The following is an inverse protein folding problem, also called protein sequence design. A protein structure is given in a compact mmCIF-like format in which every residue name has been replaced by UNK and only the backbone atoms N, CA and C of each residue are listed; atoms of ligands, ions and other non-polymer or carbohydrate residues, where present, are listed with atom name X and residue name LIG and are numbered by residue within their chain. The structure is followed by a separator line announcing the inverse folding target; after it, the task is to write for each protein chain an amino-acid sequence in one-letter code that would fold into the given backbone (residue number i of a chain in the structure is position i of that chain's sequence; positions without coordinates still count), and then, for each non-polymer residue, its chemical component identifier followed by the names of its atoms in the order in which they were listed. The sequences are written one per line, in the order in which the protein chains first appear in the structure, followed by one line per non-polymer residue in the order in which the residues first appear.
data_IF_057137599940
#
_entry.id   IF_057137599940
#
_cell.length_a   1.000
_cell.length_b   1.000
_cell.length_c   1.000
_cell.angle_alpha   90.00
_cell.angle_beta   90.00
_cell.angle_gamma   90.00
#
_symmetry.space_group_name_H-M   'P 1'
#
loop_
_entity.id
_entity.type
_entity.pdbx_description
1 polymer ?
#
# COMPACT_ATOMS: atom_id res chain seq x y z
N UNK A 1 -13.39 5.78 8.81
CA UNK A 1 -12.33 4.75 8.06
C UNK A 1 -13.13 3.50 8.58
N UNK A 2 -13.53 3.25 9.95
CA UNK A 2 -14.07 1.88 10.49
C UNK A 2 -15.47 1.44 9.51
N UNK A 3 -16.27 1.97 9.11
CA UNK A 3 -17.30 1.86 8.24
C UNK A 3 -16.50 1.55 6.63
N UNK A 4 -15.65 2.02 6.31
CA UNK A 4 -15.18 1.88 4.88
C UNK A 4 -14.29 0.82 4.78
N UNK A 5 -13.68 -0.11 6.14
CA UNK A 5 -13.27 -0.97 6.52
C UNK A 5 -14.37 -2.35 6.19
N UNK A 6 -15.16 -1.95 6.97
CA UNK A 6 -16.19 -2.94 7.30
C UNK A 6 -16.89 -3.34 5.84
N UNK A 7 -17.32 -2.46 4.89
CA UNK A 7 -17.38 -2.51 3.43
C UNK A 7 -17.01 -2.81 2.82
N UNK A 8 -15.31 -3.00 3.09
CA UNK A 8 -14.03 -3.48 1.96
C UNK A 8 -14.19 -4.82 2.25
N UNK A 9 -13.90 -5.18 3.12
CA UNK A 9 -13.36 -6.70 3.40
C UNK A 9 -13.51 -7.43 3.11
N UNK A 10 -15.12 -7.50 2.90
CA UNK A 10 -15.71 -8.80 2.52
C UNK A 10 -15.57 -9.31 1.34
N UNK A 11 -15.37 -8.35 0.24
CA UNK A 11 -14.24 -8.53 -1.11
C UNK A 11 -12.90 -9.28 -1.63
N UNK A 12 -12.47 -9.34 -0.04
CA UNK A 12 -11.32 -10.26 -0.43
C UNK A 12 -11.21 -11.56 -0.19
N UNK A 13 -10.42 -12.29 -0.36
CA UNK A 13 -10.36 -13.94 -0.20
C UNK A 13 -9.65 -13.79 1.09
N UNK A 14 -8.68 -12.87 1.09
CA UNK A 14 -7.38 -12.72 2.18
C UNK A 14 -7.07 -11.00 2.31
N UNK A 15 -6.85 -10.61 3.27
CA UNK A 15 -6.73 -9.55 3.58
C UNK A 15 -5.97 -9.23 4.97
N UNK A 16 -4.75 -8.09 5.07
CA UNK A 16 -4.41 -7.62 6.53
C UNK A 16 -5.79 -6.59 7.02
N UNK A 17 -5.81 -6.68 8.15
CA UNK A 17 -6.87 -5.68 8.94
C UNK A 17 -6.45 -4.28 9.04
N UNK A 18 -7.33 -3.38 8.37
CA UNK A 18 -6.71 -2.09 7.75
C UNK A 18 -7.90 -1.05 8.14
N UNK A 19 -8.36 -1.25 9.76
CA UNK A 19 -9.29 -0.54 10.43
C UNK A 19 -8.40 1.04 10.60
N UNK A 20 -9.28 1.80 11.18
CA UNK A 20 -8.69 3.19 11.63
C UNK A 20 -7.26 2.92 12.99
N UNK A 21 -7.21 1.72 13.90
CA UNK A 21 -6.55 1.93 14.65
C UNK A 21 -4.80 1.38 14.15
N UNK A 22 -5.20 0.50 13.04
CA UNK A 22 -4.11 -0.13 12.50
C UNK A 22 -3.41 1.16 11.30
N UNK A 23 -4.42 1.75 10.89
CA UNK A 23 -3.60 2.81 10.06
C UNK A 23 -3.29 4.21 10.52
N UNK A 24 -3.58 4.62 11.80
CA UNK A 24 -2.74 5.18 12.65
C UNK A 24 -1.11 5.01 13.33
N UNK A 25 -2.25 3.80 13.69
CA UNK A 25 -0.35 3.61 15.10
C UNK A 25 0.72 3.29 13.35
N UNK A 26 0.27 2.67 12.04
CA UNK A 26 1.00 2.41 11.24
C UNK A 26 1.38 3.02 10.15
N UNK A 27 1.19 4.53 10.49
CA UNK A 27 1.27 5.35 9.18
C UNK A 27 1.11 6.43 9.79
N UNK A 28 0.07 7.16 10.60
CA UNK A 28 0.28 8.55 11.08
C UNK A 28 1.10 8.27 12.37
N UNK A 29 0.84 8.13 13.40
CA UNK A 29 1.66 7.72 14.17
C UNK A 29 3.58 7.07 14.06
N UNK A 30 3.78 6.84 12.87
CA UNK A 30 4.95 6.21 12.54
C UNK A 30 6.49 7.15 12.67
N UNK A 31 6.91 6.43 13.50
CA UNK A 31 8.49 7.67 13.97
C UNK A 31 9.21 7.92 13.22
N UNK A 32 9.55 7.44 12.23
CA UNK A 32 10.29 7.30 11.55
C UNK A 32 10.54 7.97 9.29
N UNK A 33 9.02 8.28 9.53
CA UNK A 33 8.47 8.36 8.00
C UNK A 33 7.22 9.00 8.44
N UNK A 34 7.22 10.04 7.24
CA UNK A 34 5.83 10.68 7.17
C UNK A 34 4.89 9.70 5.80
N UNK A 35 3.84 9.45 6.19
CA UNK A 35 3.00 8.95 5.03
C UNK A 35 1.71 10.01 4.90
N UNK A 36 1.82 10.11 3.46
CA UNK A 36 0.27 11.36 2.74
C UNK A 36 -0.70 10.10 2.71
N UNK A 37 -1.72 10.51 2.57
CA UNK A 37 -2.93 9.92 2.26
C UNK A 37 -3.64 10.87 1.17
N UNK A 38 -4.22 9.68 0.17
CA UNK A 38 -5.35 10.36 -0.87
C UNK A 38 -6.32 9.62 -0.53
N UNK A 39 -7.60 10.81 -0.16
CA UNK A 39 -9.10 10.36 -0.25
C UNK A 39 -9.70 10.32 -1.28
N UNK A 40 -9.98 9.41 -1.73
CA UNK A 40 -11.19 9.52 -2.57
C UNK A 40 -12.59 9.28 -1.98
N UNK A 41 -13.55 10.44 -2.31
CA UNK A 41 -15.05 10.69 -2.23
C UNK A 41 -15.87 10.36 -3.06
N UNK A 42 -17.39 9.96 -2.56
CA UNK A 42 -18.58 9.49 -3.67
C UNK A 42 -19.17 10.97 -3.95
N UNK A 43 -19.55 11.25 -5.40
CA UNK A 43 -20.19 12.15 -5.55
C UNK A 43 -21.25 12.84 -3.77
N UNK A 44 -21.51 12.18 -2.77
CA UNK A 44 -21.91 12.60 -2.27
C UNK A 44 -21.55 12.85 -0.72
N UNK A 45 -20.08 12.88 -0.99
CA UNK A 45 -19.09 13.20 0.05
C UNK A 45 -18.36 11.86 0.80
N UNK A 46 -18.93 10.65 0.84
CA UNK A 46 -18.35 9.56 1.49
C UNK A 46 -17.12 9.19 0.88
N UNK A 47 -16.54 8.54 1.67
CA UNK A 47 -15.37 8.22 1.67
C UNK A 47 -15.51 6.55 1.02
N UNK A 48 -14.73 6.90 -0.11
CA UNK A 48 -14.90 5.14 -0.84
C UNK A 48 -13.43 4.23 -0.95
N UNK A 49 -12.51 5.28 -0.90
CA UNK A 49 -11.04 4.62 -0.57
C UNK A 49 -10.20 5.76 -0.20
N UNK A 50 -9.16 5.14 0.23
CA UNK A 50 -8.25 5.55 0.76
C UNK A 50 -6.70 4.97 0.14
N UNK A 51 -5.50 5.70 0.07
CA UNK A 51 -4.39 5.67 -0.65
C UNK A 51 -3.68 6.15 0.32
N UNK A 52 -2.23 5.03 0.82
CA UNK A 52 -1.28 5.52 1.67
C UNK A 52 0.18 5.75 0.97
N UNK A 53 0.43 7.16 0.64
CA UNK A 53 1.38 7.43 -0.34
C UNK A 53 2.57 7.65 0.80
N UNK A 54 4.11 6.92 0.39
CA UNK A 54 5.36 7.43 1.25
C UNK A 54 5.37 8.30 0.08
N UNK A 55 6.31 9.54 0.31
CA UNK A 55 6.54 10.67 -0.74
C UNK A 55 8.57 11.14 -0.23
N UNK A 56 9.26 10.56 -0.51
CA UNK A 56 10.55 11.87 -0.38
C UNK A 56 10.85 12.57 -1.15
N UNK A 57 12.10 12.90 -1.65
CA UNK A 57 12.53 14.18 -2.46
C UNK A 57 12.53 13.52 -3.71
N UNK A 58 12.32 12.52 -4.27
CA UNK A 58 13.02 12.09 -5.75
C UNK A 58 11.59 11.28 -6.01
N UNK A 59 10.37 10.25 -5.41
CA UNK A 59 9.46 9.54 -5.54
C UNK A 59 8.59 9.71 -4.61
N UNK A 60 7.24 8.87 -5.64
CA UNK A 60 6.19 8.36 -4.53
C UNK A 60 5.97 7.37 -4.60
N UNK A 61 5.62 6.71 -3.87
CA UNK A 61 5.37 5.45 -3.44
C UNK A 61 4.27 4.82 -2.62
N UNK A 62 3.33 4.07 -3.80
CA UNK A 62 1.88 3.83 -2.73
C UNK A 62 2.44 2.79 -2.19
N UNK A 63 2.05 2.76 -0.77
CA UNK A 63 2.26 1.76 0.32
C UNK A 63 1.10 0.79 0.29
N UNK A 64 0.18 1.49 0.97
CA UNK A 64 -1.01 0.57 1.29
C UNK A 64 -2.68 1.28 0.84
N UNK A 65 -3.98 0.54 1.03
CA UNK A 65 -5.15 0.97 0.50
C UNK A 65 -6.08 0.47 1.27
N UNK A 66 -7.08 1.14 1.50
CA UNK A 66 -8.28 0.44 1.97
C UNK A 66 -9.24 1.07 1.24
N UNK A 67 -10.07 0.25 0.97
CA UNK A 67 -11.14 0.77 0.05
C UNK A 67 -11.69 -0.91 -0.87
N UNK A 68 -13.15 -1.12 -2.00
CA UNK A 68 -13.00 -1.87 -1.96
C UNK A 68 -12.18 -3.06 -2.71
N UNK A 69 -12.39 -4.51 -2.98
CA UNK A 69 -11.14 -5.05 -3.92
C UNK A 69 -11.76 -5.04 -5.34
N UNK A 70 -12.71 -5.05 -5.62
CA UNK A 70 -12.84 -4.89 -7.21
C UNK A 70 -13.69 -3.39 -7.69
N UNK A 71 -12.81 -2.34 -7.64
CA UNK A 71 -13.11 -0.69 -8.12
C UNK A 71 -12.13 -0.79 -8.64
N UNK A 72 -11.85 -0.87 -10.35
CA UNK A 72 -10.50 -0.43 -10.98
C UNK A 72 -10.92 1.15 -11.37
N UNK A 73 -12.02 1.47 -11.76
CA UNK A 73 -12.12 3.36 -11.69
C UNK A 73 -11.51 3.62 -10.29
N UNK A 74 -11.52 3.32 -9.30
CA UNK A 74 -11.57 4.06 -7.84
C UNK A 74 -10.07 4.03 -7.60
N UNK A 75 -9.82 2.65 -8.30
CA UNK A 75 -7.80 2.17 -8.18
C UNK A 75 -7.33 3.39 -8.93
N UNK A 76 -7.64 3.11 -10.04
CA UNK A 76 -7.12 4.35 -11.52
C UNK A 76 -7.13 5.66 -10.88
N UNK A 77 -7.96 6.18 -10.56
CA UNK A 77 -8.25 7.57 -9.89
C UNK A 77 -7.14 7.95 -8.50
N UNK A 78 -7.02 6.99 -7.86
CA UNK A 78 -5.77 6.98 -6.52
C UNK A 78 -4.97 6.86 -7.47
N UNK A 79 -4.22 6.12 -8.07
CA UNK A 79 -3.31 6.20 -8.70
C UNK A 79 -2.59 7.68 -9.69
N UNK A 80 -3.90 7.70 -10.40
CA UNK A 80 -3.68 9.08 -11.32
C UNK A 80 -3.82 10.40 -10.30
N UNK A 81 -4.62 10.52 -9.01
CA UNK A 81 -4.40 11.41 -7.76
C UNK A 81 -2.82 11.75 -7.56
N UNK A 82 -2.37 10.32 -7.52
CA UNK A 82 -1.02 10.35 -6.96
C UNK A 82 0.17 11.04 -7.78
N UNK A 83 -0.14 10.81 -8.85
CA UNK A 83 0.98 11.14 -10.53
C UNK A 83 0.48 12.87 -10.20
N UNK A 84 -0.84 12.95 -10.05
CA UNK A 84 -0.74 14.92 -10.10
C UNK A 84 -0.59 15.65 -8.72
N UNK A 85 -0.53 14.92 -7.73
CA UNK A 85 -0.36 15.44 -6.23
C UNK A 85 1.25 16.00 -6.61
N UNK A 86 1.74 15.49 -7.14
CA UNK A 86 3.47 15.10 -7.25
C UNK A 86 4.04 15.46 -8.28
N UNK A 87 3.91 15.86 -9.31
CA UNK A 87 3.80 16.00 -10.67
C UNK A 87 5.72 16.00 -11.08
N UNK A 88 6.46 16.79 -9.92
CA UNK A 88 7.54 16.87 -10.43
C UNK A 88 8.56 15.55 -9.58
N UNK A 89 8.20 15.17 -9.28
CA UNK A 89 8.55 13.60 -9.15
C UNK A 89 9.02 12.96 -10.45
N UNK A 90 10.50 12.33 -9.63
CA UNK A 90 10.89 11.17 -10.85
C UNK A 90 10.77 10.20 -10.92
N UNK A 91 9.91 9.75 -9.97
CA UNK A 91 9.67 8.32 -9.82
C UNK A 91 8.54 7.70 -9.17
N UNK A 92 7.66 6.82 -9.68
CA UNK A 92 6.62 6.81 -9.06
C UNK A 92 6.46 4.93 -8.93
N UNK A 93 6.16 4.66 -7.89
CA UNK A 93 5.87 3.16 -7.92
C UNK A 93 4.76 2.16 -6.64
N UNK A 94 4.88 1.11 -6.81
CA UNK A 94 3.74 0.18 -5.94
C UNK A 94 4.35 -0.74 -6.33
N UNK A 95 4.30 -1.76 -4.68
CA UNK A 95 3.99 -3.00 -4.68
C UNK A 95 2.51 -3.42 -4.58
N UNK A 96 1.55 -4.55 -5.18
CA UNK A 96 0.53 -5.14 -5.17
C UNK A 96 0.66 -6.20 -5.23
N UNK A 97 -0.23 -7.50 -4.38
CA UNK A 97 -0.61 -8.62 -5.06
C UNK A 97 -2.06 -8.42 -6.29
N UNK A 98 -2.73 -7.14 -5.92
CA UNK A 98 -3.83 -6.92 -6.66
C UNK A 98 -3.65 -6.85 -8.02
N UNK A 99 -4.43 -7.84 -9.16
CA UNK A 99 -4.60 -7.28 -10.35
C UNK A 99 -5.07 -5.98 -10.80
N UNK A 100 -6.10 -5.55 -10.29
CA UNK A 100 -6.95 -4.45 -10.53
C UNK A 100 -5.86 -3.17 -10.74
N UNK A 101 -5.30 -3.02 -9.19
CA UNK A 101 -4.12 -1.82 -9.43
C UNK A 101 -2.92 -2.17 -10.23
N UNK A 102 -2.39 -3.47 -10.51
CA UNK A 102 -1.75 -3.90 -11.96
C UNK A 102 -2.38 -3.72 -13.39
N UNK A 103 -3.73 -3.22 -13.18
CA UNK A 103 -4.01 -3.11 -14.66
C UNK A 103 -4.27 -1.03 -14.63
N UNK A 104 -4.73 -0.51 -13.53
CA UNK A 104 -4.92 0.33 -13.04
C UNK A 104 -3.42 1.76 -13.62
N UNK A 105 -2.34 0.84 -13.12
CA UNK A 105 -0.68 1.76 -13.47
C UNK A 105 -0.14 1.08 -14.62
N UNK A 106 -0.68 0.05 -15.21
CA UNK A 106 -0.61 0.01 -16.94
C UNK A 106 -1.18 0.44 -17.50
N UNK A 107 -2.23 0.86 -17.24
CA UNK A 107 -3.13 2.22 -18.01
C UNK A 107 -2.17 4.02 -17.69
N UNK A 108 -1.57 3.82 -16.78
CA UNK A 108 -0.99 5.20 -16.27
C UNK A 108 0.62 5.01 -17.10
N UNK A 109 1.05 3.92 -17.55
CA UNK A 109 2.46 4.15 -18.06
C UNK A 109 3.77 3.16 -17.29
N UNK A 110 2.98 2.84 -16.17
CA UNK A 110 3.56 1.72 -14.71
C UNK A 110 4.39 0.47 -15.46
N UNK A 111 5.32 -0.25 -15.45
CA UNK A 111 5.93 -1.26 -16.15
C UNK A 111 6.00 -2.21 -14.70
N UNK A 112 6.48 -3.33 -15.15
CA UNK A 112 6.58 -4.18 -14.07
C UNK A 112 8.15 -4.38 -14.05
N UNK A 113 8.55 -3.85 -12.84
CA UNK A 113 10.13 -3.99 -12.63
C UNK A 113 10.66 -5.54 -12.56
N UNK A 114 11.83 -5.51 -12.46
CA UNK A 114 12.52 -7.05 -12.78
C UNK A 114 12.62 -7.77 -11.50
N UNK A 115 12.67 -6.64 -10.02
CA UNK A 115 12.64 -7.17 -9.15
C UNK A 115 11.07 -7.39 -8.92
N UNK A 116 10.85 -8.80 -8.24
CA UNK A 116 9.82 -9.21 -7.44
C UNK A 116 10.31 -8.98 -6.39
N UNK A 117 9.79 -8.80 -5.14
CA UNK A 117 10.01 -8.41 -3.93
C UNK A 117 9.56 -9.85 -3.24
N UNK A 118 10.02 -10.35 -2.11
CA UNK A 118 10.06 -11.85 -1.90
C UNK A 118 8.64 -11.55 -0.62
N UNK A 119 7.54 -11.66 -1.18
CA UNK A 119 6.34 -12.15 -0.11
C UNK A 119 6.84 -13.76 0.46
N UNK A 120 6.80 -13.93 2.08
CA UNK A 120 6.31 -15.27 2.41
C UNK A 120 5.30 -15.42 2.90
N UNK A 121 4.41 -16.33 2.58
CA UNK A 121 3.01 -16.31 3.78
C UNK A 121 3.42 -17.67 4.18
N UNK A 122 3.74 -17.24 5.36
CA UNK A 122 3.82 -18.57 6.62
C UNK A 122 2.53 -18.75 7.39
N UNK A 123 2.69 -20.59 6.72
CA UNK A 123 1.83 -21.34 7.50
C UNK A 123 2.12 -22.41 8.49
N UNK A 124 1.16 -22.50 9.79
CA UNK A 124 1.75 -23.93 10.36
C UNK A 124 1.59 -24.95 9.71
N UNK A 125 2.30 -26.12 9.47
CA UNK A 125 2.18 -27.12 8.84
C UNK A 125 1.20 -27.94 9.17
N UNK A 126 0.32 -27.96 10.39
CA UNK A 126 -1.04 -28.12 11.10
C UNK A 126 -2.47 -27.82 9.77
N UNK A 127 -2.02 -26.13 9.67
CA UNK A 127 -2.93 -25.80 9.04
C UNK A 127 -3.07 -26.17 7.53
N UNK A 128 -1.67 -26.46 6.87
CA UNK A 128 -0.91 -26.48 5.75
C UNK A 128 -1.37 -28.14 5.19
N UNK A 129 -1.94 -29.09 6.24
CA UNK A 129 -2.24 -30.37 5.85
C UNK A 129 -3.48 -29.96 4.63
N UNK A 130 -3.26 -31.03 3.62
CA UNK A 130 -3.92 -31.07 2.16
C UNK A 130 -5.46 -31.52 2.31
N UNK A 131 -6.01 -31.16 3.16
CA UNK A 131 -7.24 -31.41 3.61
C UNK A 131 -8.18 -29.87 3.69
N UNK A 132 -7.44 -28.55 3.58
CA UNK A 132 -8.24 -27.48 3.77
C UNK A 132 -7.93 -27.20 2.78
N UNK A 133 -9.28 -27.01 2.06
CA UNK A 133 -9.76 -26.60 0.50
C UNK A 133 -9.54 -25.36 -0.20
N UNK A 134 -8.94 -24.32 1.03
CA UNK A 134 -8.22 -23.35 0.51
C UNK A 134 -7.06 -23.24 1.56
N UNK A 135 -5.38 -22.96 0.22
CA UNK A 135 -4.25 -23.03 0.92
C UNK A 135 -4.12 -22.11 1.62
N UNK A 136 -4.11 -22.08 2.98
CA UNK A 136 -3.20 -20.98 3.66
C UNK A 136 -2.61 -19.42 3.44
N UNK A 137 -1.62 -19.98 2.50
CA UNK A 137 -0.45 -18.95 1.45
C UNK A 137 -1.15 -18.38 0.38
N UNK A 138 -1.99 -18.82 -0.66
CA UNK A 138 -3.04 -18.40 -1.26
C UNK A 138 -3.75 -17.46 -0.99
N UNK A 139 -4.39 -16.58 -2.02
CA UNK A 139 -5.30 -15.40 -1.97
C UNK A 139 -5.64 -13.89 -1.16
N UNK A 140 -4.22 -13.64 -0.56
CA UNK A 140 -3.69 -12.59 0.03
C UNK A 140 -3.35 -11.29 -0.81
N UNK A 141 -4.59 -10.19 -0.72
CA UNK A 141 -4.34 -9.07 -0.63
C UNK A 141 -3.07 -8.58 -0.26
N UNK A 142 -2.16 -8.06 -0.61
CA UNK A 142 -0.77 -7.68 -0.12
C UNK A 142 -0.59 -6.15 -0.84
N UNK A 143 -0.07 -5.37 -0.16
CA UNK A 143 0.65 -4.03 -0.56
C UNK A 143 1.81 -4.04 -0.02
N UNK A 144 2.85 -2.80 -0.37
CA UNK A 144 4.16 -2.24 -0.17
C UNK A 144 4.16 -2.66 1.51
N UNK A 145 3.07 -1.78 2.62
CA UNK A 145 3.15 -1.38 3.79
C UNK A 145 2.81 -3.44 4.24
N UNK A 146 2.50 -4.14 3.46
CA UNK A 146 2.19 -5.27 4.71
C UNK A 146 4.09 -6.03 4.59
N UNK A 147 4.63 -5.24 4.27
CA UNK A 147 6.28 -6.01 3.97
C UNK A 147 6.80 -5.02 5.06
N UNK A 148 8.02 -6.16 6.16
CA UNK A 148 8.93 -5.34 6.72
C UNK A 148 9.59 -4.62 5.93
N UNK A 149 10.13 -4.50 4.74
CA UNK A 149 11.19 -4.64 3.58
C UNK A 149 11.14 -2.68 3.95
N UNK A 150 9.58 -2.38 3.92
CA UNK A 150 9.00 -1.05 3.87
C UNK A 150 9.35 -0.03 4.95
N UNK A 151 9.26 -1.28 6.27
CA UNK A 151 10.00 -0.47 7.38
C UNK A 151 11.40 -0.25 7.61
N UNK A 152 11.86 -1.19 6.96
CA UNK A 152 13.37 -0.84 7.15
C UNK A 152 13.94 0.18 6.16
N UNK A 153 13.76 0.19 5.22
CA UNK A 153 13.46 1.12 4.06
C UNK A 153 13.07 2.58 4.79
N UNK A 154 12.27 2.50 5.52
CA UNK A 154 12.06 3.77 6.02
C UNK A 154 12.98 4.40 6.81
N UNK A 155 13.19 3.69 7.97
CA UNK A 155 14.48 3.70 8.98
C UNK A 155 15.73 4.25 8.29
N UNK A 156 16.14 3.49 6.65
CA UNK A 156 17.11 4.13 6.61
C UNK A 156 17.38 5.25 5.88
N UNK A 157 16.14 5.52 5.11
CA UNK A 157 16.07 7.05 4.37
C UNK A 157 16.28 7.95 5.44
N UNK A 158 15.51 7.55 6.78
CA UNK A 158 15.21 8.81 7.87
C UNK A 158 16.64 8.81 8.44
N UNK A 159 17.52 7.43 8.70
CA UNK A 159 19.01 7.64 9.20
C UNK A 159 19.65 8.28 7.86
N UNK A 160 19.60 8.25 6.69
CA UNK A 160 20.67 8.78 6.02
C UNK A 160 20.25 10.60 6.06
N UNK A 161 19.05 11.00 6.14
CA UNK A 161 18.60 12.35 6.03
C UNK A 161 18.92 13.06 6.90
N UNK A 162 19.28 12.38 8.55
CA UNK A 162 19.86 12.75 9.94
C UNK A 162 21.44 12.60 9.83
N UNK A 163 22.30 12.06 8.81
CA UNK A 163 23.02 12.00 8.80
C UNK A 163 24.08 13.22 8.18
N UNK A 164 23.53 13.16 7.26
CA UNK A 164 23.54 14.23 5.84
C UNK A 164 23.70 15.60 6.82
N UNK A 165 22.56 16.28 7.36
CA UNK A 165 21.99 17.36 8.15
C UNK A 165 22.90 17.35 8.84
N UNK A 166 23.70 16.51 9.68
CA UNK A 166 24.78 16.75 10.87
C UNK A 166 26.12 17.11 10.25
N UNK A 167 26.50 16.99 8.68
CA UNK A 167 28.27 17.22 8.61
C UNK A 167 27.57 18.80 7.91
N UNK A 168 26.56 19.10 8.01
CA UNK A 168 26.40 20.98 7.68
C UNK A 168 26.34 21.91 8.80
N UNK A 169 27.11 21.62 10.06
CA UNK A 169 27.25 22.96 11.05
C UNK A 169 28.81 22.53 11.64
#
# INVERSE_FOLDING_TARGET
MDGLWQQSMGGYDKTVVRDWRYLDWRYQKHPLAEYKFIEILTPEGQLAAIGVVRVDQQQARLVDYLGPAKALPLKYFLVKTMLSTWPELAAYSAMTSDAEFKQAMRSLGFYQGREQPRFFVWASPQMADGSNPRPCNQGWFIMGGDSDGELLQSARESWNHQVTNRDDF
#
